data_IF_650142841149
#
_entry.id   IF_650142841149
#
_cell.length_a   1.000
_cell.length_b   1.000
_cell.length_c   1.000
_cell.angle_alpha   90.00
_cell.angle_beta   90.00
_cell.angle_gamma   90.00
#
_symmetry.space_group_name_H-M   'P 1'
#
loop_
_entity.id
_entity.type
_entity.pdbx_description
1 polymer ?
#
# COMPACT_ATOMS: atom_id res chain seq x y z
N UNK A 1 9.14 -6.28 -16.89
CA UNK A 1 8.97 -5.73 -15.75
C UNK A 1 10.56 -4.52 -15.55
N UNK A 2 10.62 -4.03 -15.46
CA UNK A 2 11.49 -2.68 -14.99
C UNK A 2 11.07 -2.39 -13.75
N UNK A 3 12.08 -2.62 -12.87
CA UNK A 3 11.77 -2.21 -11.13
C UNK A 3 13.35 -1.28 -11.14
N UNK A 4 13.21 -0.30 -10.38
CA UNK A 4 14.29 0.70 -10.12
C UNK A 4 13.76 1.92 -10.95
N UNK A 5 13.23 1.80 -11.33
CA UNK A 5 12.41 2.74 -12.39
C UNK A 5 10.90 3.79 -12.27
N UNK A 6 11.38 4.71 -11.22
CA UNK A 6 10.31 5.49 -11.34
C UNK A 6 9.62 6.11 -12.53
N UNK A 7 8.64 6.53 -12.90
CA UNK A 7 8.43 7.42 -13.85
C UNK A 7 7.74 9.05 -13.01
N UNK A 8 8.12 9.70 -13.46
CA UNK A 8 8.29 11.28 -13.22
C UNK A 8 7.00 12.09 -13.69
N UNK A 9 7.41 11.45 -15.35
CA UNK A 9 6.24 12.22 -15.97
C UNK A 9 5.61 11.36 -16.99
N UNK A 10 4.90 11.66 -17.64
CA UNK A 10 3.45 11.22 -18.54
C UNK A 10 3.45 12.21 -19.96
N UNK A 11 3.75 12.00 -21.16
CA UNK A 11 3.29 12.97 -22.34
C UNK A 11 2.38 12.13 -23.06
N UNK A 12 0.86 12.13 -23.45
CA UNK A 12 0.81 12.06 -24.64
C UNK A 12 0.97 12.64 -25.76
N UNK A 13 0.69 12.27 -26.87
CA UNK A 13 1.29 12.61 -28.61
C UNK A 13 0.10 11.77 -29.40
N UNK A 14 0.40 12.52 -30.81
CA UNK A 14 -0.38 11.69 -32.13
C UNK A 14 0.34 9.80 -31.76
N UNK A 15 1.34 10.33 -31.65
CA UNK A 15 2.25 8.48 -31.73
C UNK A 15 2.06 7.64 -30.43
N UNK A 16 1.58 7.89 -29.51
CA UNK A 16 0.82 7.21 -28.54
C UNK A 16 1.66 8.19 -26.97
N UNK A 17 1.61 7.30 -25.81
CA UNK A 17 2.11 7.49 -24.68
C UNK A 17 3.63 7.41 -24.43
N UNK A 18 4.10 8.45 -23.80
CA UNK A 18 5.41 8.49 -23.94
C UNK A 18 5.92 9.11 -22.23
N UNK A 19 7.30 7.86 -21.65
CA UNK A 19 7.42 7.93 -19.92
C UNK A 19 8.44 8.91 -19.86
N UNK A 20 8.71 9.98 -18.77
CA UNK A 20 10.25 10.01 -18.58
C UNK A 20 10.05 9.22 -16.94
N UNK A 21 11.62 8.98 -16.85
CA UNK A 21 12.41 8.30 -15.62
C UNK A 21 12.67 9.24 -14.65
N UNK A 22 12.90 8.98 -13.70
CA UNK A 22 14.11 9.80 -12.56
C UNK A 22 15.55 9.56 -12.98
N UNK A 23 16.05 10.56 -12.71
CA UNK A 23 17.84 10.42 -12.88
C UNK A 23 18.17 9.07 -12.25
N UNK A 24 19.03 8.26 -12.90
CA UNK A 24 19.48 6.85 -12.78
C UNK A 24 18.98 5.65 -12.20
N UNK A 25 17.10 6.01 -12.76
CA UNK A 25 16.73 5.17 -12.41
C UNK A 25 15.74 4.58 -14.36
N UNK A 26 16.69 5.27 -15.35
CA UNK A 26 15.76 4.49 -16.57
C UNK A 26 16.56 2.98 -16.58
N UNK A 27 15.69 2.33 -17.58
CA UNK A 27 15.59 0.94 -17.91
C UNK A 27 17.17 0.46 -18.38
N UNK A 28 17.11 -0.52 -17.92
CA UNK A 28 19.00 -0.75 -18.58
C UNK A 28 18.75 -1.20 -20.02
N UNK A 29 19.92 -0.53 -20.63
CA UNK A 29 19.99 -0.36 -21.75
C UNK A 29 19.71 0.74 -22.54
N UNK A 30 19.04 1.64 -21.91
CA UNK A 30 18.65 3.45 -22.30
C UNK A 30 19.89 4.48 -21.65
N UNK A 31 20.14 5.25 -22.76
CA UNK A 31 21.30 6.28 -22.59
C UNK A 31 20.71 7.18 -21.10
N UNK A 32 20.90 7.54 -20.32
CA UNK A 32 20.88 8.98 -19.05
C UNK A 32 20.67 10.20 -19.32
N UNK A 33 21.40 10.32 -20.83
CA UNK A 33 21.80 11.82 -20.63
C UNK A 33 20.42 12.79 -21.42
N UNK A 34 19.20 12.21 -22.24
CA UNK A 34 18.20 12.72 -22.34
C UNK A 34 17.08 12.10 -22.01
N UNK A 35 15.99 12.66 -21.39
CA UNK A 35 14.69 12.42 -21.27
C UNK A 35 14.43 11.28 -21.92
N UNK A 36 14.50 9.88 -21.31
CA UNK A 36 14.11 8.53 -22.36
C UNK A 36 12.79 8.09 -22.06
N UNK A 37 12.21 9.02 -23.27
CA UNK A 37 10.82 9.13 -23.75
C UNK A 37 10.97 7.64 -24.10
N UNK A 38 10.40 6.26 -23.63
CA UNK A 38 10.22 5.45 -24.04
C UNK A 38 8.45 6.23 -24.54
N UNK A 39 8.64 6.01 -25.74
CA UNK A 39 7.64 6.38 -26.91
C UNK A 39 7.10 5.33 -27.54
N UNK A 40 5.96 5.42 -27.54
CA UNK A 40 5.08 3.75 -28.70
C UNK A 40 3.49 3.17 -27.35
N UNK A 41 3.68 3.39 -26.63
CA UNK A 41 2.39 2.74 -25.67
C UNK A 41 1.37 3.47 -26.41
N UNK A 42 0.36 2.73 -26.60
CA UNK A 42 -1.14 2.74 -27.10
C UNK A 42 -1.73 3.47 -26.08
N UNK A 43 -1.64 2.84 -24.77
CA UNK A 43 -2.55 3.14 -23.59
C UNK A 43 -1.59 3.41 -22.42
N UNK A 44 -2.57 3.44 -21.53
CA UNK A 44 -1.57 4.73 -20.08
C UNK A 44 -2.02 3.45 -19.21
N UNK A 45 -1.61 2.76 -17.78
CA UNK A 45 -2.17 2.12 -17.00
C UNK A 45 -1.99 2.88 -15.58
N UNK A 46 -2.11 3.52 -14.50
CA UNK A 46 -2.08 4.31 -13.76
C UNK A 46 -2.63 3.65 -12.41
N UNK A 47 -1.92 2.15 -11.75
CA UNK A 47 -2.16 1.41 -10.77
C UNK A 47 -0.92 1.61 -9.46
N UNK A 48 -1.29 2.90 -9.15
CA UNK A 48 -0.80 3.29 -8.03
C UNK A 48 -1.56 4.30 -6.96
N UNK A 49 -1.35 5.18 -5.61
CA UNK A 49 -2.03 5.43 -5.07
C UNK A 49 -2.37 6.78 -6.04
N UNK A 50 -3.77 7.07 -5.28
CA UNK A 50 -4.50 8.47 -6.21
C UNK A 50 -3.11 9.81 -6.27
N UNK A 51 -2.37 10.27 -5.14
CA UNK A 51 -1.60 11.06 -4.69
C UNK A 51 -0.68 11.02 -5.68
N UNK A 52 0.06 10.00 -6.33
CA UNK A 52 0.97 9.86 -7.40
C UNK A 52 0.55 9.74 -8.47
N UNK A 53 -0.85 9.07 -9.01
CA UNK A 53 -1.23 9.16 -10.17
C UNK A 53 -1.56 10.63 -10.42
N UNK A 54 -2.41 11.36 -9.65
CA UNK A 54 -2.22 12.77 -9.72
C UNK A 54 -1.38 13.66 -10.07
N UNK A 55 -0.09 13.03 -9.30
CA UNK A 55 1.09 13.91 -9.65
C UNK A 55 1.81 13.74 -11.31
N UNK A 56 1.02 12.86 -11.97
CA UNK A 56 1.47 12.47 -13.46
C UNK A 56 0.19 12.75 -14.13
N UNK A 57 -1.10 13.58 -13.67
CA UNK A 57 -1.69 13.44 -14.66
C UNK A 57 -2.99 15.08 -14.26
N UNK A 58 -3.69 15.28 -15.11
CA UNK A 58 -4.60 16.49 -14.61
C UNK A 58 -5.58 15.53 -14.44
N UNK A 59 -5.75 14.54 -14.08
CA UNK A 59 -7.57 14.30 -13.14
C UNK A 59 -7.16 14.15 -11.41
N UNK A 60 -8.36 15.04 -11.08
CA UNK A 60 -8.08 15.28 -9.61
C UNK A 60 -8.99 13.75 -8.88
N UNK A 61 -7.72 13.59 -8.21
CA UNK A 61 -7.70 12.35 -7.61
C UNK A 61 -7.53 12.66 -6.04
N UNK A 62 -7.88 14.38 -5.48
CA UNK A 62 -8.27 14.43 -4.29
C UNK A 62 -8.80 14.44 -3.43
N UNK A 63 -10.09 13.54 -3.94
CA UNK A 63 -10.91 12.66 -2.72
C UNK A 63 -10.89 11.49 -2.55
N UNK A 64 -9.46 11.05 -2.84
CA UNK A 64 -9.37 9.39 -2.54
C UNK A 64 -8.29 9.71 -1.65
N UNK A 65 -9.07 9.24 -0.22
CA UNK A 65 -8.03 9.47 0.59
C UNK A 65 -7.40 8.46 1.35
N UNK A 66 -6.06 7.99 1.78
CA UNK A 66 -5.15 7.23 2.56
C UNK A 66 -5.05 7.28 3.88
N UNK A 67 -5.68 6.12 5.00
CA UNK A 67 -4.78 6.27 6.54
C UNK A 67 -3.29 5.30 6.22
N UNK A 68 -2.31 6.02 7.03
CA UNK A 68 -1.23 5.44 7.38
C UNK A 68 -1.23 4.24 8.17
N UNK A 69 -0.45 3.18 8.03
CA UNK A 69 -0.29 2.47 9.08
C UNK A 69 1.11 2.17 9.23
N UNK A 70 1.91 1.88 10.66
CA UNK A 70 2.86 1.89 10.57
C UNK A 70 3.02 -0.05 11.33
N UNK A 71 4.35 -0.74 11.25
CA UNK A 71 3.94 -2.09 11.08
C UNK A 71 5.44 -2.27 11.82
N UNK A 72 5.42 -3.05 13.02
CA UNK A 72 6.62 -3.04 13.72
C UNK A 72 6.71 -4.78 13.49
N UNK A 73 7.55 -5.22 13.16
CA UNK A 73 8.06 -6.69 13.39
C UNK A 73 8.86 -6.97 14.08
N UNK A 74 8.71 -8.15 15.04
CA UNK A 74 9.83 -8.61 16.21
C UNK A 74 10.00 -9.89 15.98
N UNK A 75 11.14 -10.48 16.12
CA UNK A 75 11.20 -12.00 16.67
C UNK A 75 12.32 -11.70 18.03
N UNK A 76 11.83 -12.69 18.31
CA UNK A 76 11.95 -13.38 19.87
C UNK A 76 13.05 -14.92 19.86
N UNK A 77 13.98 -14.92 21.01
CA UNK A 77 15.07 -16.17 20.82
C UNK A 77 14.20 -17.59 21.53
N UNK A 78 13.05 -17.18 22.09
CA UNK A 78 12.19 -18.43 22.45
C UNK A 78 10.85 -17.87 22.15
N UNK A 79 10.19 -18.94 22.12
CA UNK A 79 8.20 -18.99 22.01
C UNK A 79 8.12 -18.32 22.99
N UNK A 80 6.86 -17.70 22.65
CA UNK A 80 6.22 -16.79 23.36
C UNK A 80 4.76 -17.55 23.86
N UNK A 81 4.39 -17.86 25.58
CA UNK A 81 3.57 -18.20 26.33
C UNK A 81 2.27 -17.42 26.11
N UNK A 82 1.75 -17.03 24.82
CA UNK A 82 0.70 -16.33 24.46
C UNK A 82 -0.06 -17.25 23.49
N UNK A 83 -1.69 -17.67 24.28
CA UNK A 83 -2.68 -18.34 23.90
C UNK A 83 -3.20 -17.97 22.38
N UNK A 84 -2.80 -16.86 21.70
CA UNK A 84 -3.28 -16.41 20.48
C UNK A 84 -2.52 -16.25 19.39
N UNK A 85 -2.63 -16.31 18.16
CA UNK A 85 -1.84 -16.32 16.83
C UNK A 85 -2.38 -15.04 16.26
N UNK A 86 -3.04 -14.75 16.53
CA UNK A 86 -3.27 -13.35 15.60
C UNK A 86 -4.85 -12.94 16.49
N UNK A 87 -4.76 -11.30 17.01
CA UNK A 87 -5.94 -10.69 17.46
C UNK A 87 -6.29 -9.47 16.14
N UNK A 88 -7.23 -8.94 16.09
CA UNK A 88 -8.17 -8.26 15.87
C UNK A 88 -8.83 -6.76 16.53
N UNK A 89 -8.50 -5.59 16.01
CA UNK A 89 -9.12 -4.48 16.98
C UNK A 89 -10.11 -3.69 16.18
N UNK A 90 -11.35 -3.57 16.63
CA UNK A 90 -12.66 -3.39 16.08
C UNK A 90 -12.45 -1.71 15.85
N UNK A 91 -12.22 -1.43 17.35
CA UNK A 91 -12.02 0.95 17.43
C UNK A 91 -11.13 0.92 16.82
N UNK A 92 -11.46 2.11 16.01
CA UNK A 92 -10.50 2.96 15.60
C UNK A 92 -9.78 3.89 16.38
N UNK A 93 -9.92 3.98 17.24
CA UNK A 93 -9.48 4.29 18.57
C UNK A 93 -8.25 3.44 19.51
N UNK A 94 -8.58 2.18 18.93
CA UNK A 94 -7.50 1.05 19.49
C UNK A 94 -5.97 1.48 18.68
N UNK A 95 -4.60 1.02 20.14
CA UNK A 95 -3.13 1.67 19.74
C UNK A 95 -2.80 0.35 18.54
N UNK A 96 -3.15 -0.48 18.80
CA UNK A 96 -3.39 -1.84 17.61
C UNK A 96 -4.61 -1.78 16.38
N UNK A 97 -4.34 -2.23 15.28
CA UNK A 97 -5.26 -2.46 14.61
C UNK A 97 -5.49 -4.23 14.21
N UNK A 98 -4.10 -4.67 14.12
CA UNK A 98 -3.51 -5.93 13.96
C UNK A 98 -2.54 -6.62 14.81
N UNK A 99 -2.71 -8.21 15.01
CA UNK A 99 -1.33 -8.46 15.93
C UNK A 99 -1.53 -9.72 15.18
N UNK A 100 0.11 -10.69 14.44
CA UNK A 100 0.03 -11.57 14.10
C UNK A 100 1.33 -12.21 14.51
N UNK A 101 1.24 -13.06 15.01
CA UNK A 101 2.22 -14.51 14.99
C UNK A 101 2.59 -14.88 13.74
N UNK A 102 3.69 -14.05 13.05
CA UNK A 102 3.34 -14.41 11.92
C UNK A 102 4.53 -15.74 11.59
N UNK A 103 5.25 -16.52 12.53
CA UNK A 103 5.52 -17.95 12.33
C UNK A 103 4.43 -18.98 12.47
N UNK A 104 3.60 -18.80 12.91
CA UNK A 104 2.39 -19.52 12.44
C UNK A 104 1.56 -19.63 10.94
N UNK A 105 1.79 -18.67 10.79
CA UNK A 105 1.50 -18.81 9.03
C UNK A 105 2.43 -20.56 8.73
N UNK A 106 0.77 -20.94 7.49
CA UNK A 106 1.27 -21.97 7.01
C UNK A 106 2.38 -21.93 6.27
N UNK A 107 3.74 -22.88 6.13
CA UNK A 107 4.89 -22.59 5.21
C UNK A 107 6.20 -22.24 5.73
N UNK A 108 5.74 -21.14 7.39
CA UNK A 108 6.98 -20.62 7.73
C UNK A 108 8.35 -21.68 8.77
N UNK A 109 9.17 -21.02 8.60
CA UNK A 109 9.85 -21.84 9.19
C UNK A 109 9.93 -21.42 10.67
N UNK A 110 10.48 -22.30 11.24
CA UNK A 110 10.38 -22.58 12.87
C UNK A 110 10.34 -20.98 13.11
N UNK A 111 10.14 -20.39 14.66
CA UNK A 111 10.84 -19.79 15.03
C UNK A 111 9.07 -18.76 16.02
N UNK A 112 10.05 -17.59 16.67
CA UNK A 112 8.60 -17.08 17.31
C UNK A 112 8.96 -15.33 16.77
N UNK A 113 7.63 -15.06 15.72
CA UNK A 113 7.73 -14.12 14.96
C UNK A 113 6.75 -13.34 15.20
N UNK A 114 6.70 -12.23 15.80
CA UNK A 114 5.18 -11.06 14.92
C UNK A 114 5.59 -9.84 14.37
N UNK A 115 3.95 -9.18 13.62
CA UNK A 115 4.08 -8.01 13.07
C UNK A 115 2.46 -7.50 13.86
N UNK A 116 2.88 -6.58 14.13
CA UNK A 116 2.11 -5.50 15.30
C UNK A 116 1.93 -4.32 14.42
N UNK A 117 0.63 -4.34 14.02
CA UNK A 117 -0.09 -3.29 12.90
C UNK A 117 -0.51 -2.17 13.79
N UNK A 118 -0.15 -0.99 14.19
CA UNK A 118 -0.53 0.11 14.73
C UNK A 118 -1.37 0.59 13.86
N UNK A 119 -2.93 1.11 14.56
CA UNK A 119 -4.16 1.89 14.06
C UNK A 119 -4.08 3.15 13.12
N UNK A 120 -4.27 3.40 12.32
CA UNK A 120 -4.22 4.63 11.26
C UNK A 120 -4.36 5.88 12.50
N UNK A 121 -5.30 5.78 13.46
CA UNK A 121 -5.32 7.13 14.34
C UNK A 121 -4.25 7.24 15.20
N UNK A 122 -3.86 6.26 15.57
CA UNK A 122 -2.93 6.38 16.14
C UNK A 122 -1.13 6.40 15.73
N UNK A 123 -0.61 5.80 14.07
CA UNK A 123 0.07 5.65 13.47
C UNK A 123 0.42 7.42 12.80
N UNK A 124 -0.40 8.01 13.04
CA UNK A 124 -0.33 9.65 12.37
C UNK A 124 0.41 10.16 13.55
N UNK A 125 0.03 10.17 14.90
CA UNK A 125 0.82 10.73 15.93
C UNK A 125 2.12 10.01 16.61
N UNK A 126 2.59 9.08 16.03
CA UNK A 126 3.68 8.75 16.26
C UNK A 126 5.02 8.22 14.63
N UNK A 127 4.29 8.85 14.01
CA UNK A 127 4.74 8.87 12.43
C UNK A 127 6.44 9.28 12.53
N UNK A 128 6.62 10.49 13.49
CA UNK A 128 7.98 11.17 13.33
C UNK A 128 8.64 10.62 14.80
N UNK A 129 8.54 9.64 15.05
CA UNK A 129 9.21 9.29 16.20
C UNK A 129 10.86 7.90 15.55
N UNK A 130 11.86 7.98 15.90
CA UNK A 130 12.47 7.32 15.70
C UNK A 130 12.08 6.05 15.61
N UNK A 131 12.92 5.04 15.14
CA UNK A 131 12.33 3.11 14.77
C UNK A 131 12.69 2.77 16.69
N UNK A 132 14.17 3.39 17.43
CA UNK A 132 14.45 2.89 18.53
C UNK A 132 13.07 3.12 19.41
N UNK A 133 12.82 4.36 19.19
CA UNK A 133 11.70 4.82 20.49
C UNK A 133 10.07 4.62 19.77
N UNK A 134 9.82 4.33 18.78
CA UNK A 134 8.33 3.66 18.26
C UNK A 134 8.92 2.06 18.95
N UNK A 135 9.99 1.27 18.44
CA UNK A 135 10.11 -0.38 19.28
C UNK A 135 9.69 -0.37 20.44
N UNK A 136 10.37 0.66 21.37
CA UNK A 136 10.18 1.02 22.84
C UNK A 136 8.61 1.25 23.41
N UNK A 137 8.04 2.28 22.66
CA UNK A 137 6.66 2.23 23.14
C UNK A 137 5.54 1.18 22.31
N UNK A 138 5.87 0.62 21.42
CA UNK A 138 5.00 -0.80 20.80
C UNK A 138 5.11 -1.82 21.34
N UNK A 139 6.54 -2.12 22.16
CA UNK A 139 6.75 -3.15 23.30
C UNK A 139 5.82 -3.05 24.30
N UNK A 140 6.36 -1.98 24.67
CA UNK A 140 5.32 -1.03 25.78
C UNK A 140 3.55 -1.45 25.86
N UNK A 141 2.94 -1.49 24.82
CA UNK A 141 1.70 -1.66 24.41
C UNK A 141 1.47 -2.85 24.41
N UNK A 142 2.08 -3.47 23.53
CA UNK A 142 1.99 -5.38 23.33
C UNK A 142 2.13 -6.17 24.97
N UNK A 143 3.04 -5.44 25.60
CA UNK A 143 2.79 -6.09 26.69
C UNK A 143 1.93 -5.61 27.91
N UNK A 144 1.40 -4.34 27.31
CA UNK A 144 0.01 -3.85 28.85
C UNK A 144 -1.19 -4.31 27.93
N UNK A 145 -1.30 -4.95 26.74
CA UNK A 145 -2.35 -5.31 25.91
C UNK A 145 -2.10 -6.98 26.73
N UNK A 146 -1.07 -7.62 26.57
CA UNK A 146 -1.17 -9.22 26.90
C UNK A 146 -1.14 -9.55 28.40
N UNK A 147 -0.40 -8.32 29.15
CA UNK A 147 -0.93 -8.45 30.62
C UNK A 147 -2.13 -8.42 31.12
N UNK A 148 -2.65 -7.00 30.55
CA UNK A 148 -4.72 -7.05 30.92
C UNK A 148 -5.66 -8.18 30.38
N UNK A 149 -4.77 -9.12 29.30
CA UNK A 149 -6.03 -10.33 28.97
C UNK A 149 -5.49 -11.79 29.39
N UNK A 150 -4.61 -11.99 29.74
CA UNK A 150 -3.73 -13.24 30.07
C UNK A 150 -2.74 -12.65 31.09
N UNK A 151 -2.75 -14.04 31.88
CA UNK A 151 -1.66 -14.60 33.30
C UNK A 151 -0.25 -14.75 32.74
N UNK A 152 0.78 -14.32 33.72
CA UNK A 152 1.69 -14.70 33.61
C UNK A 152 2.83 -13.95 32.38
N UNK A 153 2.55 -13.20 31.76
CA UNK A 153 2.94 -12.67 30.52
C UNK A 153 4.16 -11.44 31.03
N UNK A 154 5.28 -12.37 30.69
CA UNK A 154 7.03 -11.38 31.08
C UNK A 154 7.17 -11.46 29.37
N UNK A 155 7.16 -10.33 28.98
CA UNK A 155 7.43 -10.42 27.04
C UNK A 155 8.78 -10.19 27.16
N UNK A 156 10.31 -11.25 26.64
CA UNK A 156 11.48 -10.86 26.43
C UNK A 156 11.82 -9.51 25.90
N UNK A 157 13.20 -8.96 25.97
CA UNK A 157 13.47 -8.01 25.15
C UNK A 157 13.56 -8.84 23.53
N UNK A 158 13.24 -8.38 22.32
CA UNK A 158 13.42 -9.34 21.29
C UNK A 158 14.75 -9.01 20.54
N UNK A 159 14.91 -10.15 20.47
CA UNK A 159 16.18 -10.25 19.82
C UNK A 159 16.57 -9.62 18.01
N UNK A 160 15.48 -9.18 17.54
CA UNK A 160 15.41 -8.09 16.15
C UNK A 160 14.15 -7.35 16.14
N UNK A 161 14.14 -6.07 15.86
CA UNK A 161 13.18 -5.28 15.84
C UNK A 161 13.46 -4.58 14.28
N UNK A 162 12.10 -4.81 13.24
CA UNK A 162 12.13 -3.74 12.30
C UNK A 162 10.84 -2.61 12.00
N UNK A 163 10.92 -2.15 12.00
CA UNK A 163 9.44 -0.67 11.74
C UNK A 163 9.38 -0.95 10.52
N UNK A 164 8.34 -0.39 9.84
CA UNK A 164 7.68 -0.02 8.55
C UNK A 164 6.81 0.98 8.82
N UNK A 165 7.06 1.73 7.82
CA UNK A 165 5.74 3.49 7.69
C UNK A 165 5.28 3.29 6.31
N UNK A 166 3.76 2.94 6.27
CA UNK A 166 2.76 2.43 5.02
C UNK A 166 2.44 4.19 4.63
N UNK A 167 2.50 5.30 4.48
CA UNK A 167 2.24 6.69 4.46
C UNK A 167 0.48 5.94 3.39
N UNK A 168 0.49 5.15 2.44
CA UNK A 168 -0.33 4.68 1.63
C UNK A 168 -1.22 3.52 2.22
N UNK A 169 -1.62 3.39 3.25
CA UNK A 169 -1.65 1.70 3.73
C UNK A 169 -3.26 1.10 3.31
N UNK A 170 -4.00 2.01 3.78
CA UNK A 170 -5.68 1.91 3.57
C UNK A 170 -6.19 2.50 3.24
N UNK A 171 -6.96 2.45 1.79
CA UNK A 171 -8.06 3.42 1.56
C UNK A 171 -8.79 3.69 2.23
N UNK A 172 -9.73 5.18 2.19
CA UNK A 172 -10.34 5.28 3.29
C UNK A 172 -11.64 5.75 2.56
N UNK A 173 -12.77 4.94 3.17
CA UNK A 173 -14.20 5.47 2.28
C UNK A 173 -14.27 7.06 2.73
N UNK A 174 -14.88 7.55 1.07
CA UNK A 174 -14.75 9.12 1.61
C UNK A 174 -16.22 9.61 2.39
N UNK A 175 -15.93 10.60 2.86
CA UNK A 175 -17.28 11.03 3.97
C UNK A 175 -18.14 11.64 2.38
N UNK A 176 -18.20 12.06 1.27
CA UNK A 176 -18.74 12.56 0.29
C UNK A 176 -18.84 11.25 -0.67
N UNK A 177 -19.62 10.24 -1.35
CA UNK A 177 -20.02 9.60 -2.39
C UNK A 177 -19.99 9.81 -3.50
N UNK A 178 -20.07 11.08 -3.98
CA UNK A 178 -19.98 11.71 -4.74
C UNK A 178 -18.55 12.54 -5.36
N UNK A 179 -17.83 13.21 -4.31
CA UNK A 179 -16.45 13.60 -4.83
C UNK A 179 -15.31 12.23 -4.96
N UNK A 180 -15.75 10.95 -4.42
CA UNK A 180 -14.74 9.80 -4.89
C UNK A 180 -15.85 8.75 -4.83
N UNK A 181 -15.78 8.90 -6.09
CA UNK A 181 -17.37 7.39 -6.33
C UNK A 181 -16.76 6.38 -6.02
N UNK A 182 -17.17 5.04 -5.73
CA UNK A 182 -16.24 3.58 -6.13
C UNK A 182 -16.98 3.45 -7.78
N UNK A 183 -16.03 3.41 -8.06
CA UNK A 183 -15.91 3.44 -10.05
C UNK A 183 -15.77 1.68 -10.17
N UNK A 184 -15.14 1.30 -9.37
CA UNK A 184 -14.54 -0.17 -9.61
C UNK A 184 -12.97 0.42 -10.51
N UNK A 185 -13.11 0.82 -11.45
CA UNK A 185 -11.94 1.65 -12.75
C UNK A 185 -12.41 2.74 -13.04
N UNK A 186 -11.11 3.49 -13.45
CA UNK A 186 -11.38 4.89 -14.44
C UNK A 186 -11.00 4.45 -15.38
N UNK A 187 -11.72 4.80 -16.23
CA UNK A 187 -11.00 4.48 -17.91
C UNK A 187 -11.41 5.72 -19.09
N UNK A 188 -10.76 6.88 -19.43
CA UNK A 188 -10.57 8.01 -20.24
C UNK A 188 -10.48 7.65 -21.58
N UNK A 189 -11.33 7.02 -21.99
CA UNK A 189 -11.27 6.47 -23.92
C UNK A 189 -10.70 7.55 -24.86
N UNK A 190 -10.95 8.48 -24.88
CA UNK A 190 -10.38 9.52 -25.79
C UNK A 190 -8.36 9.61 -25.40
N UNK A 191 -8.11 9.72 -24.22
CA UNK A 191 -6.89 9.48 -23.58
C UNK A 191 -6.35 8.13 -23.70
N UNK A 192 -6.87 6.80 -24.11
CA UNK A 192 -6.36 5.51 -23.55
C UNK A 192 -5.84 5.83 -22.28
N UNK A 193 -6.39 6.59 -21.16
CA UNK A 193 -5.90 7.08 -20.05
C UNK A 193 -6.61 5.62 -18.54
N UNK A 194 -6.17 4.64 -17.85
CA UNK A 194 -6.98 3.92 -16.78
C UNK A 194 -6.31 3.89 -16.08
N UNK A 195 -7.14 4.50 -14.81
CA UNK A 195 -6.57 4.29 -13.31
C UNK A 195 -7.44 3.03 -12.65
N UNK A 196 -6.35 2.39 -11.97
CA UNK A 196 -7.00 1.31 -10.89
C UNK A 196 -6.27 1.20 -9.80
N UNK A 197 -6.82 0.38 -9.19
CA UNK A 197 -6.23 0.06 -7.38
C UNK A 197 -7.53 -0.04 -6.45
N UNK A 198 -6.52 -0.23 -5.18
CA UNK A 198 -7.71 -0.74 -4.64
C UNK A 198 -8.81 0.19 -3.88
N UNK A 199 -8.14 1.45 -4.17
CA UNK A 199 -9.04 2.64 -4.13
C UNK A 199 -10.20 3.37 -4.44
N UNK A 200 -10.12 2.42 -6.22
CA UNK A 200 -11.46 2.54 -6.73
C UNK A 200 -12.63 1.27 -6.83
N UNK A 201 -12.24 0.38 -5.60
CA UNK A 201 -12.88 -0.36 -5.67
C UNK A 201 -13.36 -0.90 -4.21
N UNK A 202 -12.22 -1.65 -3.05
CA UNK A 202 -12.17 -1.95 -1.93
C UNK A 202 -10.78 -1.97 -1.29
N UNK A 203 -10.52 -1.76 0.01
CA UNK A 203 -9.37 -1.78 0.53
C UNK A 203 -8.47 -2.76 0.98
N UNK A 204 -8.68 -3.65 -0.05
CA UNK A 204 -8.19 -4.99 -0.23
C UNK A 204 -7.69 -5.70 -1.06
N UNK A 205 -6.80 -6.79 -1.31
CA UNK A 205 -6.02 -7.16 -2.30
C UNK A 205 -7.30 -7.73 -3.19
N UNK A 206 -8.15 -8.37 -2.99
CA UNK A 206 -9.32 -8.42 -3.70
C UNK A 206 -10.20 -7.47 -4.48
N UNK A 207 -10.12 -6.16 -3.68
CA UNK A 207 -10.11 -5.03 -4.54
C UNK A 207 -9.50 -4.18 -5.97
N UNK A 208 -8.01 -4.80 -5.35
CA UNK A 208 -6.95 -4.15 -6.15
C UNK A 208 -7.15 -5.23 -7.64
N UNK A 209 -7.18 -6.80 -7.25
CA UNK A 209 -7.15 -7.64 -8.40
C UNK A 209 -8.60 -6.94 -9.80
N UNK A 210 -9.67 -7.11 -8.64
CA UNK A 210 -10.53 -6.97 -9.50
C UNK A 210 -11.21 -4.86 -10.37
N UNK A 211 -10.35 -3.89 -9.58
CA UNK A 211 -9.81 -2.87 -9.91
C UNK A 211 -9.02 -3.17 -11.91
N UNK A 212 -8.19 -3.65 -11.39
CA UNK A 212 -7.24 -4.05 -12.73
C UNK A 212 -7.94 -4.88 -14.30
N UNK A 213 -8.49 -5.83 -13.01
CA UNK A 213 -9.42 -6.71 -13.99
C UNK A 213 -10.39 -6.29 -15.19
N UNK A 214 -10.89 -5.43 -14.40
CA UNK A 214 -11.99 -4.82 -15.04
C UNK A 214 -11.34 -3.11 -15.94
N UNK A 215 -10.76 -2.67 -15.44
CA UNK A 215 -9.70 -1.71 -16.45
C UNK A 215 -8.98 -2.31 -17.85
N UNK A 216 -8.63 -3.74 -17.57
CA UNK A 216 -7.90 -4.38 -18.98
C UNK A 216 -9.23 -4.60 -19.46
N UNK A 217 -10.67 -5.34 -19.28
CA UNK A 217 -11.43 -5.63 -20.27
C UNK A 217 -12.09 -4.28 -20.65
N UNK A 218 -12.21 -3.33 -20.23
CA UNK A 218 -12.70 -1.98 -20.65
C UNK A 218 -11.68 -1.50 -21.74
N UNK A 219 -10.30 -1.53 -21.88
CA UNK A 219 -9.33 -1.23 -22.28
C UNK A 219 -9.52 -2.22 -23.80
N UNK A 220 -9.39 -3.67 -23.91
CA UNK A 220 -9.30 -5.07 -24.71
C UNK A 220 -10.75 -4.07 -25.62
N UNK A 221 -12.70 -3.98 -24.81
CA UNK A 221 -12.89 -3.47 -25.73
C UNK A 221 -13.20 -2.28 -26.47
N UNK A 222 -12.21 -1.34 -25.50
CA UNK A 222 -11.86 0.09 -26.26
C UNK A 222 -11.39 -0.60 -28.27
N UNK A 223 -9.97 -1.44 -27.51
CA UNK A 223 -9.24 -1.65 -28.48
C UNK A 223 -10.05 -2.21 -29.77
N UNK A 224 -10.87 -3.16 -29.69
CA UNK A 224 -11.38 -4.11 -29.92
C UNK A 224 -12.87 -3.35 -31.00
N UNK A 225 -13.01 -2.57 -30.75
CA UNK A 225 -14.03 -1.25 -30.90
C UNK A 225 -15.41 -1.52 -30.84
N UNK A 226 -15.72 -2.02 -29.48
CA UNK A 226 -16.90 -2.60 -29.20
C UNK A 226 -17.33 -1.68 -27.74
N UNK A 227 -16.49 -0.61 -27.35
CA UNK A 227 -17.52 0.43 -26.56
C UNK A 227 -18.03 1.33 -27.76
N UNK A 228 -19.29 1.24 -28.29
CA UNK A 228 -19.84 2.25 -28.73
C UNK A 228 -21.39 2.46 -27.92
#
# INVERSE_FOLDING_TARGET
MHTGCRVISVKRSESGWSLAFAEGECPAGESPEVEVLRQGFDYLVLNMPPFQAQALTNLDLGAYRFTPCIAVMLAFDAPLALPFDGASFESSTSFFSWLARDSSKPGRPPGERWVLHISGATADSLWQLSDEALTIEVLAKFHEFCAANFEQVDLPKPSFAKVHRWRYALALKPVDKNAAPNLGYIYQQDLKLGYCGDWLHSPRVEGAFLSGYRLSDAIVADRDGALN
#
